data_IF_617405969541
#
_entry.id   IF_617405969541
#
_cell.length_a   1.000
_cell.length_b   1.000
_cell.length_c   1.000
_cell.angle_alpha   90.00
_cell.angle_beta   90.00
_cell.angle_gamma   90.00
#
_symmetry.space_group_name_H-M   'P 1'
#
loop_
_entity.id
_entity.type
_entity.pdbx_description
1 polymer ?
#
# COMPACT_ATOMS: atom_id res chain seq x y z
N UNK A 1 -12.12 2.71 -5.39
CA UNK A 1 -11.29 2.90 -3.85
C UNK A 1 -11.09 1.65 -4.14
N UNK A 2 -9.57 0.78 -3.86
CA UNK A 2 -9.25 -0.13 -3.96
C UNK A 2 -9.05 -0.36 -1.86
N UNK A 3 -9.41 -1.73 -1.82
CA UNK A 3 -8.66 -2.04 -0.21
C UNK A 3 -7.43 -2.99 -0.84
N UNK A 4 -5.83 -2.28 0.52
CA UNK A 4 -5.01 -3.29 0.11
C UNK A 4 -4.70 -3.09 2.06
N UNK A 5 -4.75 -5.21 1.90
CA UNK A 5 -4.09 -5.09 3.29
C UNK A 5 -2.51 -5.68 3.05
N UNK A 6 -1.94 -4.56 4.08
CA UNK A 6 -0.31 -4.22 3.95
C UNK A 6 0.64 -5.33 4.68
N UNK A 7 0.23 -6.30 5.34
CA UNK A 7 0.36 -7.33 6.13
C UNK A 7 1.52 -7.02 6.94
N UNK A 8 2.00 -5.75 7.28
CA UNK A 8 3.34 -5.41 7.95
C UNK A 8 3.70 -6.01 9.28
N UNK A 9 5.15 -5.82 8.78
CA UNK A 9 6.23 -6.64 9.43
C UNK A 9 7.53 -5.94 9.61
N UNK A 10 7.98 -6.21 10.94
CA UNK A 10 9.65 -5.68 10.79
C UNK A 10 10.28 -5.55 9.81
N UNK A 11 10.49 -6.66 9.28
CA UNK A 11 11.55 -7.65 8.37
C UNK A 11 11.50 -6.87 6.92
N UNK A 12 10.00 -7.30 6.39
CA UNK A 12 9.66 -6.73 4.87
C UNK A 12 9.02 -6.23 4.65
N UNK A 13 8.06 -5.55 5.50
CA UNK A 13 7.08 -4.30 5.18
C UNK A 13 6.91 -3.84 6.54
N UNK A 14 8.07 -2.78 5.91
CA UNK A 14 8.10 -2.10 7.93
C UNK A 14 7.24 -0.56 7.45
N UNK A 15 6.78 -0.38 7.78
CA UNK A 15 5.30 0.80 8.41
C UNK A 15 5.96 2.01 7.56
N UNK A 16 6.96 2.67 8.58
CA UNK A 16 7.36 3.89 8.78
C UNK A 16 8.00 3.96 7.45
N UNK A 17 8.70 2.88 6.98
CA UNK A 17 9.24 2.85 5.47
C UNK A 17 8.67 3.20 4.69
N UNK A 18 7.64 2.17 4.21
CA UNK A 18 6.27 2.59 3.26
C UNK A 18 5.51 3.80 3.50
N UNK A 19 5.62 4.60 4.63
CA UNK A 19 5.52 5.96 4.88
C UNK A 19 6.10 6.38 4.11
N UNK A 20 7.40 6.58 4.43
CA UNK A 20 8.54 7.43 3.92
C UNK A 20 8.80 7.72 2.70
N UNK A 21 8.10 6.26 2.08
CA UNK A 21 8.76 6.06 0.60
C UNK A 21 7.50 6.17 -0.02
N UNK A 22 6.31 6.43 0.53
CA UNK A 22 5.28 6.86 -0.54
C UNK A 22 4.70 5.10 -1.19
N UNK A 23 4.24 3.61 -0.59
CA UNK A 23 4.98 2.77 -1.08
C UNK A 23 3.94 1.61 -0.36
N UNK A 24 3.02 0.98 -1.11
CA UNK A 24 2.70 -0.40 -0.38
C UNK A 24 3.45 -1.41 -1.74
N UNK A 25 3.32 -2.29 -0.62
CA UNK A 25 3.86 -3.61 -1.35
C UNK A 25 2.84 -5.23 -1.18
N UNK A 26 2.51 -6.17 -1.37
CA UNK A 26 2.48 -7.06 -1.78
C UNK A 26 2.85 -8.57 -2.30
N UNK A 27 2.34 -9.62 -2.25
CA UNK A 27 2.81 -10.86 -2.62
C UNK A 27 2.04 -10.84 -3.97
N UNK A 28 2.55 -10.81 -5.47
CA UNK A 28 2.48 -10.96 -6.87
C UNK A 28 1.54 -12.66 -6.87
N UNK A 29 2.59 -13.31 -6.03
CA UNK A 29 1.70 -15.04 -6.42
C UNK A 29 0.45 -15.42 -6.96
N UNK A 30 -0.26 -14.98 -5.97
CA UNK A 30 -2.03 -15.07 -5.79
C UNK A 30 -2.17 -13.98 -6.05
N UNK A 31 -1.53 -12.28 -6.50
CA UNK A 31 -2.84 -11.06 -6.44
C UNK A 31 -2.21 -9.72 -7.60
N UNK A 32 -1.05 -10.83 -8.48
CA UNK A 32 -1.18 -10.32 -9.50
C UNK A 32 -1.59 -9.69 -10.32
N UNK A 33 -2.98 -10.17 -10.39
CA UNK A 33 -4.08 -10.13 -11.42
C UNK A 33 -4.94 -8.56 -10.56
N UNK A 34 -4.83 -9.00 -8.96
CA UNK A 34 -5.98 -7.85 -8.52
C UNK A 34 -5.09 -6.26 -8.72
N UNK A 35 -3.63 -6.56 -8.19
CA UNK A 35 -2.69 -5.41 -8.24
C UNK A 35 -2.73 -4.34 -9.57
N UNK A 36 -2.37 -5.34 -10.55
CA UNK A 36 -2.10 -5.01 -12.10
C UNK A 36 -3.54 -3.92 -11.99
N UNK A 37 -4.82 -4.71 -11.95
CA UNK A 37 -6.14 -3.65 -11.87
C UNK A 37 -5.97 -1.85 -11.75
N UNK A 38 -5.06 -1.89 -10.40
CA UNK A 38 -4.97 -0.51 -10.18
C UNK A 38 -4.30 0.35 -11.25
N UNK A 39 -4.84 0.72 -11.56
CA UNK A 39 -4.32 2.16 -12.37
C UNK A 39 -3.92 3.56 -11.85
N UNK A 40 -3.08 4.32 -12.54
CA UNK A 40 -2.43 5.49 -11.79
C UNK A 40 -4.07 6.78 -11.84
N UNK A 41 -4.46 7.17 -10.21
CA UNK A 41 -5.04 7.88 -10.19
C UNK A 41 -6.16 6.92 -9.17
N UNK A 42 -6.22 6.17 -9.21
CA UNK A 42 -6.73 4.88 -8.14
C UNK A 42 -6.32 5.59 -6.77
N UNK A 43 -7.57 5.46 -6.05
CA UNK A 43 -7.65 5.61 -4.49
C UNK A 43 -7.61 3.99 -3.39
N UNK A 44 -6.78 4.66 -2.77
CA UNK A 44 -6.01 2.62 -1.90
C UNK A 44 -6.37 2.98 -0.81
N UNK A 45 -7.35 2.09 -0.07
CA UNK A 45 -7.62 2.64 1.22
C UNK A 45 -6.24 1.24 1.85
N UNK A 46 -5.84 1.57 2.52
CA UNK A 46 -4.55 0.74 3.20
C UNK A 46 -5.14 0.44 4.86
N UNK A 47 -5.17 -0.92 4.98
CA UNK A 47 -5.72 -1.91 6.08
C UNK A 47 -4.38 -3.00 6.34
N UNK A 48 -4.47 -3.07 7.48
CA UNK A 48 -3.53 -3.97 8.58
C UNK A 48 -4.14 -4.84 9.09
N UNK A 49 -3.99 -6.24 9.35
CA UNK A 49 -4.73 -6.57 10.55
C UNK A 49 -4.01 -6.59 11.57
N UNK A 50 -5.55 -6.75 12.48
CA UNK A 50 -5.13 -6.01 13.86
C UNK A 50 -5.36 -4.63 14.09
N UNK A 51 -4.94 -3.97 13.05
CA UNK A 51 -4.38 -2.11 13.53
C UNK A 51 -5.86 -1.36 12.90
N UNK A 52 -6.46 -2.26 11.48
CA UNK A 52 -7.93 -1.64 10.97
C UNK A 52 -7.14 -0.91 9.51
N UNK A 53 -7.87 0.12 9.06
CA UNK A 53 -7.37 1.33 8.32
C UNK A 53 -6.37 2.26 8.75
N UNK A 54 -5.50 2.48 8.53
CA UNK A 54 -4.34 2.70 8.17
C UNK A 54 -4.24 4.22 7.53
N UNK A 55 -5.21 4.42 6.64
CA UNK A 55 -5.26 5.88 5.68
C UNK A 55 -5.53 5.34 4.27
N UNK A 56 -5.52 6.88 3.29
CA UNK A 56 -5.83 6.15 1.95
C UNK A 56 -4.94 7.08 0.89
N UNK A 57 -4.40 6.36 -0.24
CA UNK A 57 -3.08 7.13 -1.10
C UNK A 57 -4.14 6.76 -2.31
N UNK A 58 -3.19 7.40 -2.93
CA UNK A 58 -3.44 7.74 -4.35
C UNK A 58 -2.48 7.04 -5.01
N UNK A 59 -2.74 5.73 -5.93
CA UNK A 59 -1.93 5.49 -6.81
C UNK A 59 -1.10 6.23 -8.06
N UNK A 60 0.14 6.28 -8.06
CA UNK A 60 1.22 7.11 -8.99
C UNK A 60 1.60 6.53 -10.16
N UNK A 61 1.24 5.26 -9.94
CA UNK A 61 1.53 4.26 -11.28
C UNK A 61 1.01 3.00 -11.06
N UNK A 62 0.92 2.29 -12.07
CA UNK A 62 0.55 0.51 -11.95
C UNK A 62 2.03 0.13 -11.21
N UNK A 63 1.20 -1.44 -10.59
CA UNK A 63 2.33 -1.71 -9.67
C UNK A 63 3.50 -2.35 -10.52
N UNK A 64 4.65 -2.37 -10.00
CA UNK A 64 6.07 -3.21 -10.58
C UNK A 64 6.41 -4.09 -9.57
N UNK A 65 7.20 -5.18 -10.22
CA UNK A 65 8.18 -6.23 -8.93
C UNK A 65 8.74 -5.23 -8.58
N UNK A 66 9.53 -5.54 -6.82
CA UNK A 66 10.31 -4.36 -6.15
C UNK A 66 11.48 -4.60 -6.94
N UNK A 67 11.97 -5.32 -6.99
CA UNK A 67 13.32 -5.42 -7.97
C UNK A 67 13.33 -4.72 -9.07
N UNK A 68 12.53 -4.39 -9.68
CA UNK A 68 12.64 -3.21 -10.86
C UNK A 68 11.94 -1.91 -10.59
N UNK A 69 11.87 -1.38 -9.10
CA UNK A 69 11.27 -0.51 -8.67
C UNK A 69 12.61 0.55 -8.77
N UNK A 70 12.36 1.94 -9.65
CA UNK A 70 13.13 2.69 -9.99
C UNK A 70 12.20 3.86 -8.88
N UNK A 71 13.10 4.44 -7.87
CA UNK A 71 12.32 5.72 -7.32
C UNK A 71 12.92 7.03 -7.56
N UNK A 72 12.89 8.19 -7.19
CA UNK A 72 13.31 9.55 -7.84
C UNK A 72 12.41 10.09 -6.64
N UNK A 73 13.42 11.39 -5.73
CA UNK A 73 12.94 11.94 -5.00
C UNK A 73 13.33 13.47 -5.13
N UNK A 74 13.08 14.93 -5.48
CA UNK A 74 13.40 15.57 -5.76
C UNK A 74 14.69 15.77 -7.72
N UNK A 75 13.93 14.79 -8.41
CA UNK A 75 14.34 14.48 -9.98
C UNK A 75 15.97 13.52 -10.13
N UNK A 76 16.01 13.22 -8.31
CA UNK A 76 17.21 12.77 -8.42
C UNK A 76 17.02 11.03 -8.42
N UNK A 77 17.61 9.87 -9.01
CA UNK A 77 17.08 8.62 -8.15
C UNK A 77 17.93 8.41 -7.00
N UNK A 78 16.94 7.98 -6.28
CA UNK A 78 16.75 7.37 -5.18
C UNK A 78 17.80 5.93 -5.31
N UNK A 79 19.44 6.06 -4.78
CA UNK A 79 19.74 4.30 -4.94
C UNK A 79 19.43 3.92 -4.13
N UNK A 80 19.30 2.30 -4.98
CA UNK A 80 18.49 1.59 -4.47
C UNK A 80 19.78 0.65 -3.79
N UNK A 81 20.47 1.00 -3.07
CA UNK A 81 21.38 0.35 -2.19
C UNK A 81 20.74 1.27 -0.75
N UNK A 82 20.15 2.39 -0.62
CA UNK A 82 19.41 3.25 0.67
C UNK A 82 18.38 2.22 1.33
N UNK A 83 17.87 1.38 0.59
CA UNK A 83 16.82 0.39 0.49
C UNK A 83 17.51 -0.49 1.58
N UNK A 84 16.31 -1.45 2.49
CA UNK A 84 16.38 -2.69 2.50
C UNK A 84 16.40 -3.82 2.19
N UNK A 85 15.81 -3.16 1.06
CA UNK A 85 15.22 -4.41 0.20
C UNK A 85 16.46 -5.06 -0.90
N UNK A 86 17.69 -4.59 -0.62
CA UNK A 86 19.14 -5.70 -0.64
C UNK A 86 18.98 -6.69 0.07
N UNK A 87 19.32 -6.13 1.14
CA UNK A 87 19.11 -7.07 2.21
C UNK A 87 18.22 -8.36 2.08
N UNK A 88 17.29 -7.53 2.16
CA UNK A 88 15.89 -8.34 1.97
C UNK A 88 15.72 -9.48 0.85
N UNK A 89 16.36 -8.92 -0.12
CA UNK A 89 16.51 -9.97 -1.07
C UNK A 89 17.50 -11.12 -1.31
N UNK A 90 18.78 -10.54 -0.34
CA UNK A 90 19.61 -11.51 0.24
C UNK A 90 19.36 -12.29 1.12
N UNK A 91 18.44 -12.37 1.68
CA UNK A 91 17.87 -13.53 2.93
C UNK A 91 16.80 -14.30 2.02
N UNK A 92 15.98 -13.33 1.37
CA UNK A 92 15.00 -14.13 0.36
C UNK A 92 14.97 -13.42 -1.59
N UNK A 93 15.49 -14.37 -1.71
CA UNK A 93 16.49 -14.17 -3.16
C UNK A 93 14.71 -13.87 -4.11
N UNK A 94 14.17 -14.66 -4.39
CA UNK A 94 12.70 -14.69 -5.17
C UNK A 94 12.12 -13.22 -4.67
N UNK A 95 12.13 -12.72 -3.61
CA UNK A 95 11.62 -11.40 -3.02
C UNK A 95 11.20 -10.42 -3.73
N UNK A 96 12.40 -10.24 -4.56
CA UNK A 96 12.25 -9.07 -5.50
C UNK A 96 11.44 -9.21 -7.11
N UNK A 97 11.29 -10.51 -7.39
CA UNK A 97 10.25 -11.11 -8.41
C UNK A 97 8.91 -10.73 -7.95
N UNK A 98 8.53 -11.94 -6.50
CA UNK A 98 7.47 -12.09 -6.04
C UNK A 98 6.67 -10.73 -5.38
N UNK A 99 7.88 -10.32 -4.87
CA UNK A 99 6.82 -9.28 -4.53
C UNK A 99 6.43 -7.75 -5.21
N UNK A 100 5.08 -7.33 -5.10
CA UNK A 100 4.83 -6.04 -6.25
C UNK A 100 4.71 -4.93 -5.48
N UNK A 101 5.25 -3.62 -5.79
CA UNK A 101 5.22 -2.32 -5.33
C UNK A 101 4.45 -1.71 -5.92
N UNK A 102 3.39 -1.04 -5.06
CA UNK A 102 2.72 -0.02 -5.87
C UNK A 102 3.31 1.58 -5.78
N UNK A 103 3.37 2.11 -5.90
CA UNK A 103 3.57 3.57 -5.58
C UNK A 103 2.24 4.45 -5.43
N UNK A 104 2.18 5.25 -4.68
CA UNK A 104 1.48 6.19 -3.54
C UNK A 104 1.77 7.25 -3.23
N UNK A 105 0.87 8.23 -3.78
CA UNK A 105 0.72 9.72 -3.09
C UNK A 105 -0.19 9.37 -1.54
N UNK A 106 0.44 9.76 -0.15
CA UNK A 106 -0.63 9.96 0.90
C UNK A 106 -1.50 10.60 0.56
N UNK A 107 -2.46 10.89 1.05
CA UNK A 107 -3.71 11.95 0.67
C UNK A 107 -4.16 11.60 2.53
N UNK A 108 -3.94 10.50 3.22
CA UNK A 108 -4.36 10.81 4.47
C UNK A 108 -3.62 9.27 5.46
N UNK A 109 -2.68 9.34 6.16
CA UNK A 109 -2.57 8.19 6.59
C UNK A 109 -2.02 8.46 8.42
N UNK A 110 -2.14 7.80 9.07
CA UNK A 110 -2.12 7.49 10.63
C UNK A 110 -0.28 7.55 10.75
N UNK A 111 -0.23 8.18 12.13
CA UNK A 111 1.36 8.53 12.59
C UNK A 111 2.30 7.15 12.73
N UNK A 112 1.12 6.34 13.50
CA UNK A 112 1.70 5.07 13.76
C UNK A 112 1.06 3.67 13.37
N UNK A 113 1.24 2.43 13.16
CA UNK A 113 0.85 1.08 13.07
C UNK A 113 -0.06 0.67 13.97
N UNK A 114 -0.03 1.61 15.17
CA UNK A 114 -0.95 1.20 16.35
C UNK A 114 -2.08 2.30 16.51
N UNK A 115 -2.54 3.26 16.02
CA UNK A 115 -3.40 4.13 15.39
C UNK A 115 -4.32 4.04 14.34
N UNK A 116 -4.03 2.16 14.04
CA UNK A 116 -5.13 2.19 13.16
C UNK A 116 -6.89 2.37 13.63
N UNK A 117 -7.57 2.58 12.53
CA UNK A 117 -8.99 2.46 12.80
C UNK A 117 -9.35 1.50 12.71
N UNK A 118 -10.29 0.92 13.72
CA UNK A 118 -11.09 -0.30 13.42
C UNK A 118 -12.54 0.61 13.77
N UNK A 119 -12.78 0.01 13.18
CA UNK A 119 -15.17 -0.05 13.31
C UNK A 119 -15.87 -1.29 13.02
N UNK A 120 -17.20 -1.95 14.09
CA UNK A 120 -17.59 -3.12 13.24
C UNK A 120 -18.77 -2.48 12.49
N UNK A 121 -18.44 -3.46 11.09
CA UNK A 121 -19.38 -3.32 10.18
C UNK A 121 -18.44 -2.56 8.94
N UNK A 122 -17.29 -2.00 9.06
CA UNK A 122 -16.57 -1.96 7.58
C UNK A 122 -16.00 -2.95 6.86
N UNK A 123 -16.29 -2.63 5.42
CA UNK A 123 -15.51 -3.99 4.65
C UNK A 123 -14.20 -4.02 4.94
N UNK A 124 -13.98 -5.57 5.46
CA UNK A 124 -12.47 -6.69 5.04
C UNK A 124 -12.43 -7.06 4.41
N UNK A 125 -11.65 -6.97 3.61
CA UNK A 125 -11.60 -7.55 2.33
C UNK A 125 -10.96 -9.15 2.48
N UNK A 126 -11.71 -9.94 2.36
CA UNK A 126 -11.03 -11.68 2.10
C UNK A 126 -9.94 -11.98 1.28
N UNK A 127 -9.45 -11.05 0.40
CA UNK A 127 -8.01 -10.92 -0.20
C UNK A 127 -7.33 -9.76 0.26
N UNK A 128 -6.02 -10.35 -0.15
CA UNK A 128 -5.44 -8.93 0.65
C UNK A 128 -5.44 -7.97 -0.75
N UNK A 129 -5.97 -8.03 -1.28
CA UNK A 129 -6.33 -6.65 -2.88
C UNK A 129 -7.70 -6.60 -3.32
N UNK A 130 -8.84 -5.73 -3.08
CA UNK A 130 -10.69 -6.25 -3.74
C UNK A 130 -10.44 -4.48 -3.94
N UNK A 131 -11.64 -4.14 -5.10
CA UNK A 131 -12.60 -3.25 -4.94
C UNK A 131 -13.16 -2.97 -3.92
N UNK A 132 -13.09 -1.89 -3.10
CA UNK A 132 -14.67 -1.30 -2.46
C UNK A 132 -15.61 -1.24 -3.00
N UNK A 133 -16.72 -2.37 -2.75
CA UNK A 133 -17.94 -1.90 -3.23
C UNK A 133 -19.07 -1.31 -2.33
N UNK A 134 -18.88 -2.01 -1.55
CA UNK A 134 -19.63 -1.48 -0.02
C UNK A 134 -19.41 -0.25 0.51
N UNK A 135 -20.79 0.85 -0.35
CA UNK A 135 -20.75 2.03 0.07
C UNK A 135 -20.43 3.10 1.38
N UNK A 136 -20.97 2.01 2.91
CA UNK A 136 -21.14 2.56 4.22
C UNK A 136 -19.42 2.57 4.22
N UNK A 137 -18.26 1.96 3.81
CA UNK A 137 -17.00 1.91 3.69
C UNK A 137 -16.31 2.84 3.07
N UNK A 138 -16.91 3.34 1.80
CA UNK A 138 -16.26 4.23 1.20
C UNK A 138 -16.62 5.85 1.68
N UNK A 139 -17.58 5.74 2.17
CA UNK A 139 -18.06 6.97 2.96
C UNK A 139 -17.43 7.23 4.03
N UNK A 140 -17.19 6.16 4.65
CA UNK A 140 -16.34 6.31 6.54
C UNK A 140 -15.29 6.67 5.70
N UNK A 141 -14.18 6.21 4.94
CA UNK A 141 -13.12 6.46 4.76
C UNK A 141 -12.79 7.73 4.27
N UNK A 142 -13.91 8.39 3.45
CA UNK A 142 -13.94 9.68 2.77
C UNK A 142 -14.16 10.94 3.80
N UNK A 143 -14.61 10.22 4.88
CA UNK A 143 -15.27 11.51 6.45
C UNK A 143 -14.13 11.41 7.04
N UNK A 144 -13.63 10.20 7.72
CA UNK A 144 -13.16 10.05 8.59
C UNK A 144 -11.15 10.73 8.35
N UNK A 145 -11.26 10.41 6.73
CA UNK A 145 -9.59 10.78 6.36
C UNK A 145 -9.68 12.15 5.78
N UNK A 146 -10.87 12.95 5.95
CA UNK A 146 -11.45 14.01 4.99
C UNK A 146 -10.79 14.26 3.52
N UNK A 147 -10.98 13.14 2.46
CA UNK A 147 -10.49 13.15 1.18
C UNK A 147 -11.42 14.07 0.38
N UNK A 148 -10.93 14.57 -0.36
CA UNK A 148 -11.24 15.73 -0.87
C UNK A 148 -11.18 14.91 -2.62
N UNK A 149 -12.49 14.09 -2.29
CA UNK A 149 -12.92 13.51 -3.47
C UNK A 149 -13.63 14.19 -4.79
N UNK A 150 -13.13 15.19 -5.13
CA UNK A 150 -13.75 16.30 -6.66
C UNK A 150 -14.22 14.80 -7.01
N UNK A 151 -15.26 14.75 -7.96
CA UNK A 151 -15.80 13.89 -9.18
C UNK A 151 -15.74 14.19 -10.36
#
# INVERSE_FOLDING_TARGET
>A
MYFINGKFNSTFRDYDLYRKLGIISVSGKNNIHDIMEISKGDVIALYSTRYGYLGVGRARASAVPIGTVEMHQGGLMIDREEYPFREIMWINPHFGSEEYVLRVEWLALVPELGDGLLDDGLFVGGKPIERIEDERTRNWLIETFKLDVEA
#
